data_IF_408631737512
#
_entry.id   IF_408631737512
#
_cell.length_a   1.000
_cell.length_b   1.000
_cell.length_c   1.000
_cell.angle_alpha   90.00
_cell.angle_beta   90.00
_cell.angle_gamma   90.00
#
_symmetry.space_group_name_H-M   'P 1'
#
loop_
_entity.id
_entity.type
_entity.pdbx_description
1 polymer ?
#
# COMPACT_ATOMS: atom_id res chain seq x y z
N UNK A 1 -2.45 -13.57 57.27
CA UNK A 1 -3.17 -14.26 55.72
C UNK A 1 -3.03 -15.61 55.26
N UNK A 2 -4.03 -16.26 55.23
CA UNK A 2 -4.33 -17.90 55.16
C UNK A 2 -3.79 -17.60 53.86
N UNK A 3 -3.40 -19.24 53.70
CA UNK A 3 -2.75 -19.59 52.72
C UNK A 3 -3.31 -19.58 51.58
N UNK A 4 -4.63 -19.68 51.43
CA UNK A 4 -5.62 -19.26 50.44
C UNK A 4 -5.73 -17.59 49.90
N UNK A 5 -5.74 -16.79 50.60
CA UNK A 5 -5.29 -15.68 50.74
C UNK A 5 -4.25 -15.08 49.67
N UNK A 6 -3.11 -16.05 50.21
CA UNK A 6 -1.94 -15.67 49.46
C UNK A 6 -1.51 -16.07 48.26
N UNK A 7 -2.44 -17.35 47.71
CA UNK A 7 -2.60 -17.95 46.70
C UNK A 7 -3.02 -17.41 45.29
N UNK A 8 -4.44 -16.72 45.89
CA UNK A 8 -5.58 -15.97 45.44
C UNK A 8 -4.66 -14.59 44.90
N UNK A 9 -3.71 -13.92 45.30
CA UNK A 9 -3.20 -13.04 45.39
C UNK A 9 -2.02 -13.04 44.80
N UNK A 10 -1.24 -14.40 44.74
CA UNK A 10 -0.24 -14.33 43.39
C UNK A 10 -0.98 -15.05 42.22
N UNK A 11 -1.85 -15.69 41.95
CA UNK A 11 -2.68 -15.81 40.75
C UNK A 11 -2.63 -14.34 40.16
N UNK A 12 -3.85 -13.40 40.90
CA UNK A 12 -4.13 -12.07 40.41
C UNK A 12 -2.83 -11.65 40.01
N UNK A 13 -1.67 -11.12 40.86
CA UNK A 13 -0.32 -10.84 40.08
C UNK A 13 -0.15 -11.59 39.05
N UNK A 14 0.71 -12.97 38.30
CA UNK A 14 0.59 -13.25 37.68
C UNK A 14 -0.39 -13.24 36.82
N UNK A 15 -1.62 -13.08 36.60
CA UNK A 15 -1.89 -12.70 35.53
C UNK A 15 -2.12 -11.04 35.34
N UNK A 16 -1.76 -10.45 36.24
CA UNK A 16 -1.59 -8.75 35.77
C UNK A 16 -0.52 -8.71 34.65
N UNK A 17 0.46 -9.54 35.42
CA UNK A 17 2.31 -9.26 34.78
C UNK A 17 1.91 -10.09 33.34
N UNK A 18 1.35 -11.17 32.66
CA UNK A 18 0.90 -11.76 31.90
C UNK A 18 0.37 -11.09 30.62
N UNK A 19 -1.03 -10.12 31.41
CA UNK A 19 -1.48 -9.45 30.68
C UNK A 19 -0.72 -8.20 29.69
N UNK A 20 0.58 -7.57 30.48
CA UNK A 20 1.06 -6.33 30.33
C UNK A 20 2.41 -7.48 29.12
N UNK A 21 2.43 -8.37 29.21
CA UNK A 21 3.71 -9.00 28.77
C UNK A 21 3.01 -9.36 27.49
N UNK A 22 1.69 -9.33 26.89
CA UNK A 22 1.05 -9.55 26.14
C UNK A 22 0.75 -8.07 25.01
N UNK A 23 0.01 -7.06 26.21
CA UNK A 23 0.72 -5.90 25.40
C UNK A 23 1.38 -5.20 24.52
N UNK A 24 3.34 -5.79 25.42
CA UNK A 24 4.17 -4.92 24.99
C UNK A 24 4.85 -6.08 23.56
N UNK A 25 4.28 -7.31 23.80
CA UNK A 25 4.24 -7.73 22.18
C UNK A 25 3.47 -6.98 21.26
N UNK A 26 2.68 -6.42 21.67
CA UNK A 26 1.99 -4.93 20.45
C UNK A 26 3.05 -4.65 19.96
N UNK A 27 4.40 -4.00 20.20
CA UNK A 27 4.99 -3.20 19.31
C UNK A 27 5.88 -4.30 18.40
N UNK A 28 5.20 -4.82 17.37
CA UNK A 28 5.61 -5.31 15.73
C UNK A 28 5.83 -3.80 15.75
N UNK A 29 7.55 -3.36 15.72
CA UNK A 29 8.02 -2.58 14.05
C UNK A 29 7.81 -3.18 13.30
N UNK A 30 6.33 -3.22 12.55
CA UNK A 30 5.96 -3.04 11.41
C UNK A 30 7.03 -3.18 10.33
N UNK A 31 7.75 -4.45 9.68
CA UNK A 31 8.73 -4.63 8.92
C UNK A 31 7.70 -4.04 7.57
N UNK A 32 9.26 -3.60 7.08
CA UNK A 32 8.80 -2.77 5.51
C UNK A 32 7.98 -4.27 4.50
N UNK A 33 7.08 -3.87 4.42
CA UNK A 33 6.47 -4.89 3.18
C UNK A 33 6.47 -4.70 1.85
N UNK A 34 6.55 -5.43 1.21
CA UNK A 34 6.84 -5.07 -0.28
C UNK A 34 5.73 -5.50 -0.94
N UNK A 35 4.95 -4.11 -1.94
CA UNK A 35 4.08 -4.88 -2.55
C UNK A 35 4.88 -4.88 -4.28
N UNK A 36 4.32 -5.86 -5.07
CA UNK A 36 4.82 -5.56 -6.73
C UNK A 36 3.52 -6.05 -7.09
N UNK A 37 3.17 -5.37 -8.93
CA UNK A 37 2.25 -5.18 -9.48
C UNK A 37 2.08 -4.29 -10.65
N UNK A 38 1.02 -4.27 -11.12
CA UNK A 38 1.10 -2.92 -12.47
C UNK A 38 0.43 -1.71 -11.66
N UNK A 39 1.05 -0.28 -12.17
CA UNK A 39 0.70 0.99 -11.80
C UNK A 39 -0.41 0.73 -12.54
N UNK A 40 -1.72 1.09 -11.59
CA UNK A 40 -3.01 1.64 -12.46
C UNK A 40 -3.60 2.62 -11.80
N UNK A 41 -4.50 3.52 -13.07
CA UNK A 41 -5.43 4.36 -12.14
C UNK A 41 -6.75 3.66 -11.71
N UNK A 42 -6.68 4.45 -10.39
CA UNK A 42 -7.84 3.68 -9.63
C UNK A 42 -9.47 3.87 -9.95
N UNK A 43 -9.59 4.82 -10.81
CA UNK A 43 -10.70 5.33 -11.15
C UNK A 43 -11.29 4.91 -12.48
N UNK A 44 -10.48 4.18 -13.64
CA UNK A 44 -10.33 3.27 -14.52
C UNK A 44 -10.37 2.16 -14.14
N UNK A 45 -9.32 1.39 -13.23
CA UNK A 45 -9.90 -0.06 -12.87
C UNK A 45 -10.78 -0.59 -12.09
N UNK A 46 -11.77 0.54 -11.80
CA UNK A 46 -13.17 0.77 -10.74
C UNK A 46 -13.89 0.86 -11.66
N UNK A 47 -13.85 1.24 -12.67
CA UNK A 47 -15.54 1.09 -13.85
C UNK A 47 -15.21 0.02 -14.55
N UNK A 48 -14.06 -0.42 -15.00
CA UNK A 48 -14.02 -1.73 -15.74
C UNK A 48 -12.41 -2.55 -16.09
N UNK A 49 -12.01 -2.78 -14.83
CA UNK A 49 -10.58 -3.52 -14.84
C UNK A 49 -9.37 -2.96 -15.31
N UNK A 50 -9.52 -1.83 -16.11
CA UNK A 50 -8.39 -0.96 -16.88
C UNK A 50 -6.82 -0.91 -16.54
N UNK A 51 -6.07 -1.95 -17.18
CA UNK A 51 -4.55 -1.95 -16.13
C UNK A 51 -3.73 -1.00 -17.69
N UNK A 52 -3.72 -0.56 -18.74
CA UNK A 52 -2.98 0.07 -19.44
C UNK A 52 -3.66 1.27 -19.26
N UNK A 53 -1.95 1.87 -20.14
CA UNK A 53 -2.11 3.54 -19.85
C UNK A 53 -3.44 3.82 -21.44
N UNK A 54 -3.87 3.23 -22.33
CA UNK A 54 -4.78 3.57 -22.65
C UNK A 54 -5.50 2.63 -22.92
N UNK A 55 -6.98 3.29 -22.65
CA UNK A 55 -8.26 2.46 -22.80
C UNK A 55 -9.17 2.99 -23.99
N UNK A 56 -10.74 2.32 -24.36
CA UNK A 56 -11.63 3.51 -24.91
C UNK A 56 -12.50 4.08 -23.89
N UNK A 57 -12.77 4.91 -24.53
CA UNK A 57 -14.72 5.44 -23.78
C UNK A 57 -15.58 4.68 -24.29
N UNK A 58 -16.69 5.05 -23.30
CA UNK A 58 -17.79 3.90 -23.45
C UNK A 58 -18.98 4.26 -25.06
N UNK A 59 -18.07 5.01 -25.97
CA UNK A 59 -18.66 5.05 -27.47
C UNK A 59 -17.65 4.76 -27.86
N UNK A 60 -16.49 3.74 -27.79
CA UNK A 60 -15.77 3.17 -28.31
C UNK A 60 -14.32 3.55 -28.91
N UNK A 61 -14.64 5.12 -28.46
CA UNK A 61 -13.21 5.91 -28.91
C UNK A 61 -11.95 5.64 -27.98
N UNK A 62 -10.67 5.99 -28.74
CA UNK A 62 -9.13 5.85 -28.11
C UNK A 62 -8.96 6.52 -27.43
N UNK A 63 -8.34 6.52 -26.26
CA UNK A 63 -8.11 7.39 -24.99
C UNK A 63 -6.55 7.44 -24.98
N UNK A 64 -5.74 7.72 -25.86
CA UNK A 64 -4.39 7.29 -25.60
C UNK A 64 -4.01 8.01 -24.21
N UNK A 65 -3.06 7.92 -23.79
CA UNK A 65 -2.09 8.31 -21.94
C UNK A 65 -3.04 8.65 -21.50
N UNK A 66 -4.59 8.21 -20.88
CA UNK A 66 -5.89 8.13 -20.37
C UNK A 66 -5.00 8.23 -18.70
N UNK A 67 -4.69 7.21 -18.54
CA UNK A 67 -3.70 6.66 -17.07
C UNK A 67 -3.30 7.54 -16.85
N UNK A 68 -2.47 8.22 -17.64
CA UNK A 68 -0.86 9.23 -17.39
C UNK A 68 -1.66 10.86 -16.85
N UNK A 69 -3.02 11.05 -17.86
CA UNK A 69 -3.61 12.11 -17.90
C UNK A 69 -4.25 12.37 -15.95
N UNK A 70 -5.26 11.18 -15.95
CA UNK A 70 -5.72 10.97 -14.80
C UNK A 70 -4.29 11.39 -13.55
N UNK A 71 -3.97 10.35 -13.21
CA UNK A 71 -2.62 10.91 -12.79
C UNK A 71 -2.51 12.03 -12.47
N UNK A 72 -2.01 12.91 -13.20
CA UNK A 72 -1.45 14.09 -13.79
C UNK A 72 -2.51 15.01 -12.95
N UNK A 73 -3.53 14.93 -12.82
CA UNK A 73 -4.73 16.04 -12.57
C UNK A 73 -4.72 15.49 -11.00
N UNK A 74 -4.32 14.46 -10.59
CA UNK A 74 -4.15 14.02 -9.16
C UNK A 74 -5.08 12.86 -8.11
N UNK A 75 -6.20 12.09 -9.39
CA UNK A 75 -6.75 11.02 -9.29
C UNK A 75 -5.58 9.94 -8.71
N UNK A 76 -5.86 9.33 -7.83
CA UNK A 76 -4.99 8.05 -6.98
C UNK A 76 -4.68 7.01 -8.10
N UNK A 77 -3.79 6.89 -7.94
CA UNK A 77 -3.08 5.71 -8.22
C UNK A 77 -2.74 4.88 -7.37
N UNK A 78 -3.09 2.92 -8.09
CA UNK A 78 -2.65 1.89 -7.33
C UNK A 78 -1.85 1.34 -7.47
N UNK A 79 -1.86 0.41 -6.91
CA UNK A 79 -0.16 -1.15 -7.60
C UNK A 79 -1.64 -2.12 -7.49
N UNK A 80 -2.11 -2.90 -8.48
CA UNK A 80 -2.72 -4.07 -8.87
C UNK A 80 -1.74 -5.45 -9.08
N UNK A 81 -1.88 -6.01 -7.60
CA UNK A 81 -0.73 -7.61 -7.41
C UNK A 81 -1.42 -8.44 -8.40
N UNK A 82 -0.53 -9.38 -9.03
CA UNK A 82 -0.77 -10.88 -9.42
C UNK A 82 -1.70 -11.37 -8.99
N UNK A 83 -1.98 -11.15 -7.06
CA UNK A 83 -3.14 -11.77 -6.20
C UNK A 83 -4.67 -10.97 -6.71
N UNK A 84 -5.02 -10.04 -7.61
CA UNK A 84 -5.66 -9.25 -8.00
C UNK A 84 -6.22 -8.26 -6.48
N UNK A 85 -5.07 -7.99 -5.92
CA UNK A 85 -5.74 -6.56 -4.92
C UNK A 85 -5.25 -5.88 -5.03
N UNK A 86 -5.32 -4.49 -5.15
CA UNK A 86 -5.29 -3.05 -5.22
C UNK A 86 -4.68 -2.44 -4.06
N UNK A 87 -3.79 -1.99 -3.71
CA UNK A 87 -3.16 -1.35 -3.07
C UNK A 87 -2.51 0.22 -3.20
N UNK A 88 -3.45 1.34 -3.14
CA UNK A 88 -3.76 2.83 -3.38
C UNK A 88 -2.43 3.33 -2.46
N UNK A 89 -1.69 4.19 -3.38
CA UNK A 89 -0.50 4.74 -3.00
C UNK A 89 -0.67 6.07 -2.69
N UNK A 90 -0.56 6.09 -0.93
CA UNK A 90 -0.70 7.46 -0.24
C UNK A 90 0.25 8.26 -0.23
N UNK A 91 0.99 9.04 -1.59
CA UNK A 91 1.74 9.88 -2.85
C UNK A 91 0.79 10.43 -3.38
N UNK A 92 1.01 11.54 -3.58
CA UNK A 92 0.83 12.72 -4.65
C UNK A 92 0.76 11.71 -6.12
N UNK A 93 -0.37 11.92 -6.35
CA UNK A 93 -0.63 10.88 -8.01
C UNK A 93 0.53 11.52 -9.40
N UNK A 94 0.34 12.92 -8.91
CA UNK A 94 1.24 13.47 -10.22
C UNK A 94 2.73 12.85 -10.45
N UNK A 95 3.37 12.47 -9.34
CA UNK A 95 4.96 12.19 -9.38
C UNK A 95 4.78 10.80 -9.70
N UNK A 96 4.09 10.10 -9.91
CA UNK A 96 3.91 8.70 -10.89
C UNK A 96 3.04 8.08 -12.34
N UNK A 97 2.43 10.00 -12.88
CA UNK A 97 2.03 9.76 -14.20
C UNK A 97 2.97 9.16 -15.23
N UNK A 98 4.17 9.24 -15.02
CA UNK A 98 5.10 8.85 -16.22
C UNK A 98 5.18 7.04 -16.04
N UNK A 99 5.01 6.76 -15.27
CA UNK A 99 5.00 4.98 -14.63
C UNK A 99 3.82 4.59 -15.04
N UNK A 100 2.62 5.04 -15.71
CA UNK A 100 1.45 4.14 -15.45
C UNK A 100 1.37 3.29 -16.15
N UNK A 101 0.80 2.02 -15.96
CA UNK A 101 0.86 0.91 -16.52
C UNK A 101 2.25 0.52 -16.60
N UNK A 102 3.08 0.33 -15.90
CA UNK A 102 4.47 0.19 -15.45
C UNK A 102 4.25 -1.36 -14.32
N UNK A 103 5.08 -2.06 -14.73
CA UNK A 103 5.23 -2.98 -13.46
C UNK A 103 6.28 -2.23 -12.22
N UNK A 104 5.71 -1.94 -11.04
CA UNK A 104 6.21 -1.36 -10.10
C UNK A 104 6.84 -2.40 -8.78
N UNK A 105 7.69 -2.35 -7.59
CA UNK A 105 7.90 -3.16 -6.93
C UNK A 105 8.06 -1.66 -5.73
N UNK A 106 7.02 -1.80 -4.48
CA UNK A 106 7.26 -0.77 -3.43
C UNK A 106 7.39 -1.49 -2.22
N UNK A 107 8.22 -0.90 -1.62
CA UNK A 107 8.93 -0.94 -0.40
C UNK A 107 8.16 0.18 0.58
N UNK A 108 7.78 -0.76 1.81
CA UNK A 108 7.05 0.87 2.56
C UNK A 108 6.50 0.02 3.93
N UNK A 109 5.40 0.85 4.01
CA UNK A 109 3.99 0.57 5.23
C UNK A 109 2.75 0.49 4.38
N UNK A 110 2.10 -0.76 4.95
CA UNK A 110 0.44 -0.07 5.24
C UNK A 110 -0.24 -0.44 6.47
N UNK A 111 -1.58 -0.06 6.27
CA UNK A 111 -2.31 -0.31 7.76
C UNK A 111 -2.27 0.70 9.21
N UNK A 112 -0.31 1.28 9.28
CA UNK A 112 -0.48 1.59 9.97
C UNK A 112 -1.34 3.43 10.41
N UNK A 113 -1.66 4.22 9.82
CA UNK A 113 -1.97 5.83 9.34
C UNK A 113 -3.24 5.67 8.60
N UNK A 114 -3.82 4.52 8.81
CA UNK A 114 -5.08 4.09 7.56
C UNK A 114 -5.66 3.16 7.35
N UNK A 115 -6.57 2.99 6.33
CA UNK A 115 -6.99 1.28 5.81
C UNK A 115 -5.64 0.79 5.50
N UNK A 116 -6.06 -0.98 5.23
CA UNK A 116 -4.99 -2.04 5.00
C UNK A 116 -4.44 -1.61 3.97
N UNK A 117 -5.44 -1.15 3.14
CA UNK A 117 -4.93 -1.07 1.21
C UNK A 117 -4.63 0.55 1.18
N UNK A 118 -4.22 1.21 1.83
CA UNK A 118 -3.39 2.37 1.42
C UNK A 118 -1.91 1.88 1.79
N UNK A 119 -1.16 2.55 1.13
CA UNK A 119 0.07 1.76 0.84
C UNK A 119 1.33 3.55 0.46
N UNK A 120 1.63 3.54 2.00
CA UNK A 120 3.36 4.15 1.82
C UNK A 120 3.90 3.95 1.76
N UNK A 121 4.54 4.09 0.41
CA UNK A 121 5.98 3.77 -0.14
C UNK A 121 7.53 4.35 0.35
N UNK A 122 8.30 3.73 0.87
CA UNK A 122 9.75 4.41 1.05
C UNK A 122 10.79 4.32 0.15
N UNK A 123 10.68 3.24 -0.28
CA UNK A 123 11.77 3.33 -1.85
C UNK A 123 10.51 2.71 -3.36
N UNK A 124 10.60 2.96 -4.29
CA UNK A 124 9.95 2.80 -5.61
C UNK A 124 11.04 1.54 -6.30
N UNK A 125 10.85 0.93 -7.39
CA UNK A 125 11.53 0.01 -8.14
C UNK A 125 10.70 -0.63 -9.40
N UNK A 126 10.96 0.04 -10.41
CA UNK A 126 9.95 -0.07 -11.70
C UNK A 126 11.04 -0.77 -12.17
N UNK A 127 10.36 -2.01 -12.93
CA UNK A 127 10.41 -2.46 -13.96
C UNK A 127 11.10 -2.45 -15.27
N UNK A 128 12.11 -2.66 -15.88
CA UNK A 128 13.05 -2.11 -17.10
C UNK A 128 13.64 -2.83 -17.52
N UNK A 129 13.54 -3.71 -18.53
CA UNK A 129 13.82 -4.40 -19.51
C UNK A 129 14.29 -6.15 -18.58
N UNK A 130 12.68 -6.56 -17.80
CA UNK A 130 13.23 -7.40 -17.24
C UNK A 130 13.79 -7.18 -15.80
N UNK A 131 14.76 -6.21 -15.78
CA UNK A 131 15.22 -5.61 -14.49
C UNK A 131 14.36 -5.23 -13.87
N UNK A 132 14.52 -5.06 -12.00
CA UNK A 132 14.23 -3.79 -11.12
C UNK A 132 15.10 -2.97 -11.10
N UNK A 133 15.04 -1.94 -11.73
CA UNK A 133 15.56 -0.27 -11.47
C UNK A 133 15.27 0.67 -10.13
N UNK A 134 15.68 0.44 -9.35
CA UNK A 134 15.66 1.72 -7.84
C UNK A 134 15.41 3.52 -8.72
N UNK A 135 13.90 3.73 -8.50
CA UNK A 135 13.95 5.09 -8.94
C UNK A 135 13.26 6.05 -7.61
N UNK A 136 14.38 7.26 -7.77
CA UNK A 136 13.63 7.78 -6.71
C UNK A 136 12.11 8.12 -6.42
N UNK A 137 11.66 7.90 -4.83
CA UNK A 137 10.08 8.62 -4.88
C UNK A 137 9.81 9.60 -5.84
N UNK A 138 8.81 10.12 -6.36
CA UNK A 138 8.21 10.80 -6.35
C UNK A 138 7.61 11.79 -5.85
N UNK A 139 8.31 12.92 -5.88
CA UNK A 139 7.77 13.85 -4.43
C UNK A 139 7.02 14.85 -5.21
N UNK A 140 5.54 14.88 -4.53
CA UNK A 140 4.25 15.69 -5.25
C UNK A 140 4.87 16.98 -5.92
N UNK A 141 4.45 17.45 -7.18
CA UNK A 141 4.73 18.66 -7.44
C UNK A 141 3.85 19.35 -6.76
N UNK A 142 4.44 20.21 -5.83
CA UNK A 142 3.87 21.53 -4.90
C UNK A 142 3.34 22.77 -5.67
#
# INVERSE_FOLDING_TARGET
>A
MNKRTLFLVAVMVFALVASFALLQAGDKSMKAQTVEGVLIDTKCYSMGGFTTNDHKDMKGNKLPNCATACASMGIPVGVLTKDKKVYVIGLPAQGFAQLMAKEVRLVGMHGKFGADNIFLPEKLYVKENGKWVEKPLPKGMM
#
